data_IF_812621547384
#
_entry.id   IF_812621547384
#
_cell.length_a   1.000
_cell.length_b   1.000
_cell.length_c   1.000
_cell.angle_alpha   90.00
_cell.angle_beta   90.00
_cell.angle_gamma   90.00
#
_symmetry.space_group_name_H-M   'P 1'
#
loop_
_entity.id
_entity.type
_entity.pdbx_description
1 polymer ?
#
# COMPACT_ATOMS: atom_id res chain seq x y z
N UNK A 1 -34.03 28.64 22.41
CA UNK A 1 -32.71 28.65 21.44
C UNK A 1 -31.82 27.34 22.41
N UNK A 2 -31.12 26.43 21.87
CA UNK A 2 -29.87 25.92 22.41
C UNK A 2 -29.01 26.64 22.65
N UNK A 3 -28.63 26.22 23.92
CA UNK A 3 -26.93 26.76 24.31
C UNK A 3 -25.93 26.35 23.73
N UNK A 4 -25.84 25.02 23.06
CA UNK A 4 -24.65 24.70 22.55
C UNK A 4 -25.67 23.87 21.09
N UNK A 5 -24.95 23.96 20.02
CA UNK A 5 -25.22 23.01 18.65
C UNK A 5 -23.72 22.43 18.53
N UNK A 6 -24.07 20.96 18.25
CA UNK A 6 -22.76 19.75 17.90
C UNK A 6 -23.04 19.84 16.35
N UNK A 7 -22.44 19.91 15.28
CA UNK A 7 -22.09 19.45 13.90
C UNK A 7 -21.59 18.50 13.63
N UNK A 8 -22.42 17.17 13.22
CA UNK A 8 -22.08 15.87 12.54
C UNK A 8 -22.39 15.76 11.32
N UNK A 9 -21.56 16.70 10.37
CA UNK A 9 -21.69 16.60 9.21
C UNK A 9 -21.24 15.58 8.45
N UNK A 10 -20.28 14.79 9.10
CA UNK A 10 -19.85 13.92 7.86
C UNK A 10 -18.35 14.26 7.51
N UNK A 11 -17.93 13.74 6.30
CA UNK A 11 -16.74 13.52 5.42
C UNK A 11 -17.07 13.99 4.13
N UNK A 12 -16.40 13.74 2.88
CA UNK A 12 -16.91 14.29 2.09
C UNK A 12 -16.46 12.99 0.64
N UNK A 13 -16.32 11.56 1.57
CA UNK A 13 -15.65 10.35 0.73
C UNK A 13 -17.03 9.12 0.13
N UNK A 14 -18.08 9.67 0.87
CA UNK A 14 -19.39 8.45 0.21
C UNK A 14 -20.65 9.96 0.06
N UNK A 15 -20.27 10.46 -1.19
CA UNK A 15 -21.60 11.25 -1.75
C UNK A 15 -22.78 10.45 -1.31
N UNK A 16 -22.97 9.23 -2.10
CA UNK A 16 -24.27 8.85 -2.54
C UNK A 16 -24.91 8.27 -1.08
N UNK A 17 -23.92 8.41 -0.06
CA UNK A 17 -24.82 8.51 1.66
C UNK A 17 -25.01 9.63 2.35
N UNK A 18 -24.92 11.03 1.71
CA UNK A 18 -24.71 12.52 2.58
C UNK A 18 -23.42 12.70 2.79
N UNK A 19 -22.76 11.87 2.75
CA UNK A 19 -20.95 12.46 2.97
C UNK A 19 -20.35 12.96 1.81
N UNK A 20 -20.75 14.45 1.23
CA UNK A 20 -20.51 14.76 -0.19
C UNK A 20 -19.79 16.68 0.39
N UNK A 21 -19.50 16.77 1.65
CA UNK A 21 -18.51 17.82 2.23
C UNK A 21 -18.91 19.32 1.65
N UNK A 22 -20.67 19.28 1.35
CA UNK A 22 -21.25 20.09 0.95
C UNK A 22 -21.45 21.46 2.11
N UNK A 23 -21.45 20.91 3.39
CA UNK A 23 -21.19 21.58 4.56
C UNK A 23 -19.92 22.48 4.94
N UNK A 24 -19.18 22.04 3.63
CA UNK A 24 -17.83 23.45 4.05
C UNK A 24 -17.94 24.64 3.33
N UNK A 25 -18.51 24.93 2.19
CA UNK A 25 -18.70 25.97 1.99
C UNK A 25 -19.82 26.93 2.89
N UNK A 26 -20.65 26.33 3.63
CA UNK A 26 -21.25 26.87 4.12
C UNK A 26 -21.02 27.62 5.77
N UNK A 27 -19.87 26.74 6.12
CA UNK A 27 -18.94 27.24 7.30
C UNK A 27 -18.22 28.27 6.89
N UNK A 28 -17.49 28.34 5.73
CA UNK A 28 -16.75 29.29 5.12
C UNK A 28 -17.19 30.71 5.06
N UNK A 29 -18.92 30.66 4.37
CA UNK A 29 -19.77 31.53 4.42
C UNK A 29 -20.17 32.54 5.35
N UNK A 30 -19.86 31.67 6.77
CA UNK A 30 -20.12 31.76 8.13
C UNK A 30 -18.90 32.37 9.13
N UNK A 31 -18.08 32.15 8.16
CA UNK A 31 -16.45 33.23 8.91
C UNK A 31 -15.83 31.87 9.13
N UNK A 32 -15.99 30.77 9.50
CA UNK A 32 -15.01 29.99 10.18
C UNK A 32 -14.36 29.37 9.10
N UNK A 33 -12.80 29.44 9.43
CA UNK A 33 -11.52 28.74 9.02
C UNK A 33 -11.66 27.37 8.67
N UNK A 34 -12.41 26.68 7.44
CA UNK A 34 -12.44 25.38 7.52
C UNK A 34 -11.19 24.67 6.50
N UNK A 35 -10.29 24.12 7.03
CA UNK A 35 -9.24 23.12 6.51
C UNK A 35 -10.06 22.34 5.20
N UNK A 36 -9.10 22.35 4.23
CA UNK A 36 -9.13 21.47 3.42
C UNK A 36 -9.47 19.87 3.42
N UNK A 37 -10.45 19.19 3.34
CA UNK A 37 -10.59 17.93 3.39
C UNK A 37 -9.34 17.12 2.63
N UNK A 38 -8.42 16.13 3.17
CA UNK A 38 -8.03 15.35 2.78
C UNK A 38 -8.26 13.76 2.77
N UNK A 39 -7.72 12.73 2.10
CA UNK A 39 -7.84 11.80 2.30
C UNK A 39 -7.53 10.97 3.29
N UNK A 40 -8.10 10.34 4.06
CA UNK A 40 -7.74 9.20 5.22
C UNK A 40 -7.94 7.99 4.85
N UNK A 41 -7.25 6.72 4.85
CA UNK A 41 -7.88 5.40 4.97
C UNK A 41 -8.46 5.59 3.31
N UNK A 42 -7.33 5.73 2.68
CA UNK A 42 -7.19 5.55 1.61
C UNK A 42 -6.16 3.98 0.42
N UNK A 43 -6.48 3.49 -0.47
CA UNK A 43 -5.86 3.42 -1.17
C UNK A 43 -4.91 4.08 -2.16
N UNK A 44 -4.13 3.43 -2.91
CA UNK A 44 -3.06 4.36 -3.75
C UNK A 44 -2.30 3.39 -4.91
N UNK A 45 -2.53 4.19 -6.27
CA UNK A 45 -1.90 3.88 -6.98
C UNK A 45 -0.55 3.06 -7.44
N UNK A 46 0.22 2.48 -7.82
CA UNK A 46 1.51 1.81 -7.90
C UNK A 46 2.55 2.98 -9.32
N UNK A 47 3.19 3.22 -9.14
CA UNK A 47 4.56 3.48 -9.48
C UNK A 47 4.99 2.42 -10.07
N UNK A 48 4.59 1.61 -10.82
CA UNK A 48 5.22 0.35 -11.42
C UNK A 48 6.28 0.53 -12.82
N UNK A 49 6.40 -0.58 -13.32
CA UNK A 49 7.66 -0.87 -14.23
C UNK A 49 7.12 -0.47 -15.67
N UNK A 50 5.74 -0.31 -15.69
CA UNK A 50 4.85 -0.15 -17.18
C UNK A 50 4.53 1.01 -16.94
N UNK A 51 4.66 2.21 -15.82
CA UNK A 51 4.35 3.20 -15.49
C UNK A 51 3.33 3.72 -14.34
N UNK A 52 2.30 4.18 -14.49
CA UNK A 52 0.83 3.79 -13.79
C UNK A 52 0.39 2.58 -13.98
N UNK A 53 0.57 2.61 -12.76
CA UNK A 53 0.45 1.13 -12.29
C UNK A 53 0.64 -0.37 -12.65
N UNK A 54 0.25 -1.77 -12.45
CA UNK A 54 0.97 -2.87 -12.64
C UNK A 54 0.69 -2.80 -14.40
N UNK A 55 1.44 -3.90 -14.33
CA UNK A 55 1.25 -4.23 -15.78
C UNK A 55 0.06 -5.09 -15.82
N UNK A 56 -0.34 -5.58 -17.30
CA UNK A 56 -1.32 -5.88 -17.80
C UNK A 56 -1.60 -7.33 -16.92
N UNK A 57 -0.63 -7.90 -17.35
CA UNK A 57 -0.57 -9.13 -16.86
C UNK A 57 -0.74 -9.51 -15.24
N UNK A 58 -0.21 -8.69 -14.80
CA UNK A 58 -0.16 -8.55 -12.81
C UNK A 58 -1.59 -8.45 -12.29
N UNK A 59 -2.08 -7.32 -13.19
CA UNK A 59 -3.32 -6.40 -12.93
C UNK A 59 -4.47 -7.80 -13.27
N UNK A 60 -4.49 -8.32 -14.01
CA UNK A 60 -5.57 -9.41 -14.67
C UNK A 60 -5.17 -10.46 -14.17
N UNK A 61 -4.27 -10.67 -13.48
CA UNK A 61 -4.19 -11.92 -13.03
C UNK A 61 -4.11 -12.07 -11.28
N UNK A 62 -3.86 -10.79 -10.77
CA UNK A 62 -3.81 -10.67 -9.01
C UNK A 62 -4.55 -9.59 -8.47
N UNK A 63 -5.11 -8.88 -9.33
CA UNK A 63 -5.99 -7.74 -8.96
C UNK A 63 -7.31 -8.67 -7.67
N UNK A 64 -7.35 -7.99 -7.00
CA UNK A 64 -8.45 -8.33 -5.56
C UNK A 64 -7.33 -9.74 -4.58
N UNK A 65 -6.58 -9.98 -4.87
CA UNK A 65 -5.44 -10.72 -3.97
C UNK A 65 -5.16 -10.17 -3.26
N UNK A 66 -5.46 -10.88 -1.70
CA UNK A 66 -4.56 -10.32 -0.50
C UNK A 66 -2.97 -10.47 -0.04
N UNK A 67 -2.62 -9.95 0.22
CA UNK A 67 -1.23 -10.17 0.85
C UNK A 67 -1.73 -10.09 2.20
N UNK A 68 -1.40 -11.40 2.51
CA UNK A 68 -1.36 -11.66 3.93
C UNK A 68 -0.12 -12.15 4.95
N UNK A 69 -0.19 -11.62 5.86
CA UNK A 69 0.98 -11.94 6.96
C UNK A 69 2.63 -11.26 6.36
N UNK A 70 1.76 -9.84 5.72
CA UNK A 70 3.25 -9.08 5.55
C UNK A 70 3.52 -7.69 6.38
N UNK A 71 4.77 -7.60 6.29
CA UNK A 71 4.63 -5.95 7.65
C UNK A 71 5.52 -4.76 5.84
N UNK A 72 5.13 -3.53 6.41
CA UNK A 72 5.53 -2.13 5.36
C UNK A 72 6.72 -1.42 6.42
N UNK A 73 7.37 -0.84 5.79
CA UNK A 73 7.94 -0.03 6.51
C UNK A 73 8.35 0.71 5.55
N UNK A 74 8.18 2.36 6.00
CA UNK A 74 7.82 3.03 5.34
C UNK A 74 8.61 4.56 6.30
N UNK A 75 9.33 5.40 5.81
CA UNK A 75 10.39 6.76 6.62
C UNK A 75 10.13 7.60 5.90
N UNK A 76 9.02 8.64 6.20
CA UNK A 76 9.04 10.07 5.39
C UNK A 76 10.23 10.98 5.38
N UNK A 77 10.05 12.28 5.04
CA UNK A 77 11.25 12.85 4.55
C UNK A 77 11.49 13.94 5.78
N UNK A 78 10.65 13.83 6.97
CA UNK A 78 10.70 14.34 8.38
C UNK A 78 11.20 12.70 9.44
N UNK A 79 12.24 12.07 8.84
CA UNK A 79 12.36 11.05 9.35
C UNK A 79 11.95 10.22 10.63
N UNK A 80 10.17 10.13 9.93
CA UNK A 80 9.10 9.25 10.95
C UNK A 80 9.25 8.10 10.62
N UNK A 81 9.14 7.18 11.09
CA UNK A 81 8.97 5.60 10.48
C UNK A 81 7.88 5.07 10.98
N UNK A 82 6.98 4.70 9.87
CA UNK A 82 6.20 3.71 10.28
C UNK A 82 6.61 2.60 10.11
N UNK A 83 6.11 1.13 10.32
CA UNK A 83 6.19 0.21 10.79
C UNK A 83 5.12 -0.60 11.34
N UNK A 84 4.65 -1.52 10.91
CA UNK A 84 3.13 -2.38 10.67
C UNK A 84 3.38 -3.99 9.99
N UNK A 85 2.83 -4.83 11.24
CA UNK A 85 2.58 -5.96 9.96
C UNK A 85 1.21 -6.11 10.25
N UNK A 86 0.71 -6.83 9.02
CA UNK A 86 -0.60 -6.84 8.74
C UNK A 86 -1.37 -7.40 7.75
N UNK A 87 -2.00 -7.18 6.77
CA UNK A 87 -2.55 -7.21 5.27
C UNK A 87 -3.18 -6.21 4.20
N UNK A 88 -2.95 -6.11 3.21
CA UNK A 88 -3.45 -5.33 2.45
C UNK A 88 -3.58 -6.28 0.67
N UNK A 89 -5.03 -5.73 0.09
CA UNK A 89 -5.16 -6.09 -1.27
C UNK A 89 -4.36 -5.75 -2.34
N UNK A 90 -3.85 -6.03 -3.44
CA UNK A 90 -3.34 -5.74 -4.63
C UNK A 90 -4.89 -5.18 -5.22
N UNK A 91 -5.27 -3.72 -5.93
CA UNK A 91 -6.14 -3.64 -6.84
C UNK A 91 -5.65 -3.86 -8.14
N UNK A 92 -6.37 -3.38 -9.05
CA UNK A 92 -6.05 -2.97 -10.55
C UNK A 92 -4.96 -2.39 -10.91
N UNK A 93 -4.59 -1.20 -10.12
CA UNK A 93 -3.50 -0.02 -10.17
C UNK A 93 -3.01 -0.28 -9.06
N UNK A 94 -2.97 -0.83 -8.22
CA UNK A 94 -2.03 -0.55 -7.10
C UNK A 94 -2.25 -1.09 -5.53
N UNK A 95 -2.93 -0.47 -4.44
CA UNK A 95 -2.69 -1.35 -3.42
C UNK A 95 -4.21 -0.38 -2.65
N UNK A 96 -4.51 -1.32 -1.26
CA UNK A 96 -5.44 -0.77 -0.53
C UNK A 96 -5.52 -1.76 0.60
N UNK A 97 -6.69 -1.70 1.00
CA UNK A 97 -6.80 -2.66 2.79
C UNK A 97 -6.35 -2.02 4.52
N UNK A 98 -6.43 -2.53 4.98
CA UNK A 98 -6.39 -1.90 6.65
C UNK A 98 -4.69 -1.78 7.15
N UNK A 99 -3.56 -2.54 6.49
CA UNK A 99 -2.20 -2.12 6.57
C UNK A 99 -2.03 -0.54 5.56
N UNK A 100 -2.52 -0.47 4.42
CA UNK A 100 -2.15 0.62 3.53
C UNK A 100 -3.37 1.90 4.11
N UNK A 101 -4.01 1.75 4.84
CA UNK A 101 -4.95 2.65 5.39
C UNK A 101 -4.45 2.88 6.94
N UNK A 102 -3.72 2.35 7.45
CA UNK A 102 -3.03 2.54 8.71
C UNK A 102 -1.72 3.73 8.41
N UNK A 103 -1.04 3.44 6.94
CA UNK A 103 -0.32 4.22 6.51
C UNK A 103 -0.44 5.28 6.26
N UNK A 104 -1.83 5.58 5.43
CA UNK A 104 -2.17 6.82 4.14
C UNK A 104 -2.06 7.88 4.49
N UNK A 105 -1.94 8.54 5.48
CA UNK A 105 -1.82 9.55 5.85
C UNK A 105 -0.82 10.03 5.89
N UNK A 106 0.35 9.26 6.06
CA UNK A 106 1.98 9.96 6.02
C UNK A 106 2.36 9.59 4.63
N UNK A 107 2.06 8.42 4.12
CA UNK A 107 1.89 8.56 2.49
C UNK A 107 1.47 9.61 1.66
N UNK A 108 -0.13 10.13 2.09
CA UNK A 108 -0.56 10.72 0.83
C UNK A 108 0.45 12.24 1.50
N UNK A 109 0.76 12.93 2.48
CA UNK A 109 1.84 14.02 2.86
C UNK A 109 3.13 13.72 1.73
N UNK A 110 3.50 12.61 2.27
CA UNK A 110 4.48 12.08 1.15
C UNK A 110 4.52 12.65 -0.20
N UNK A 111 3.55 11.86 -0.86
CA UNK A 111 3.12 12.36 -2.31
C UNK A 111 3.09 13.26 -2.75
N UNK A 112 2.03 14.21 -2.03
CA UNK A 112 1.74 16.10 -2.18
C UNK A 112 3.28 16.40 -2.29
N UNK A 113 4.17 16.55 -1.06
CA UNK A 113 5.58 17.03 -1.21
C UNK A 113 6.61 16.40 -2.49
N UNK A 114 6.24 14.93 -2.84
CA UNK A 114 7.55 14.31 -3.55
C UNK A 114 6.81 14.02 -5.36
N UNK A 115 5.89 14.00 -5.11
CA UNK A 115 5.16 13.28 -6.07
C UNK A 115 5.02 11.68 -6.12
N UNK A 116 5.59 11.38 -5.46
CA UNK A 116 5.39 9.87 -5.15
C UNK A 116 5.98 9.24 -3.24
N UNK A 117 5.55 8.25 -2.89
CA UNK A 117 6.02 8.00 -2.11
C UNK A 117 6.47 6.36 -1.98
N UNK A 118 7.63 5.28 -1.28
CA UNK A 118 8.32 4.49 -1.25
C UNK A 118 8.09 3.89 0.39
N UNK A 119 7.71 2.50 0.13
CA UNK A 119 7.50 1.78 1.42
C UNK A 119 8.55 0.39 1.39
N UNK A 120 9.25 -0.36 1.58
CA UNK A 120 9.74 -1.74 1.84
C UNK A 120 8.51 -2.51 2.17
N UNK A 121 8.28 -3.45 1.55
CA UNK A 121 7.13 -4.60 1.79
C UNK A 121 8.39 -6.02 2.33
N UNK A 122 8.18 -6.73 3.30
CA UNK A 122 8.23 -7.53 4.26
C UNK A 122 7.54 -8.63 4.06
N UNK A 123 7.83 -9.72 2.88
CA UNK A 123 6.55 -10.51 2.48
C UNK A 123 6.81 -11.63 3.60
N UNK A 124 8.05 -11.82 4.59
CA UNK A 124 8.00 -12.98 5.27
C UNK A 124 8.66 -12.51 6.78
N UNK A 125 7.73 -11.29 7.66
CA UNK A 125 8.49 -10.53 8.70
C UNK A 125 8.33 -11.69 9.80
N UNK A 126 7.55 -12.86 9.77
CA UNK A 126 7.84 -14.25 10.39
C UNK A 126 9.57 -15.04 10.75
N UNK A 127 10.25 -14.45 9.64
CA UNK A 127 11.54 -15.01 9.36
C UNK A 127 12.93 -14.34 9.48
N UNK A 128 14.04 -14.22 9.87
CA UNK A 128 14.94 -13.25 10.14
C UNK A 128 15.53 -13.67 8.62
N UNK A 129 16.01 -12.56 8.26
CA UNK A 129 17.42 -12.11 7.03
C UNK A 129 18.21 -13.24 6.59
N UNK A 130 18.65 -13.38 7.99
CA UNK A 130 19.61 -14.87 8.03
C UNK A 130 19.08 -16.40 7.33
N UNK A 131 17.78 -16.60 7.67
CA UNK A 131 17.12 -17.89 7.70
C UNK A 131 16.59 -17.54 6.27
N UNK A 132 16.20 -16.47 5.52
CA UNK A 132 15.57 -16.04 4.16
C UNK A 132 16.83 -16.49 3.33
N UNK A 133 18.15 -15.66 3.41
CA UNK A 133 19.26 -15.71 2.62
C UNK A 133 19.32 -17.14 2.21
N UNK A 134 19.64 -18.15 3.41
CA UNK A 134 20.17 -19.79 3.57
C UNK A 134 18.89 -20.44 2.70
N UNK A 135 17.50 -20.02 2.94
CA UNK A 135 16.42 -20.88 1.96
C UNK A 135 16.67 -20.37 0.61
N UNK A 136 17.03 -19.35 0.18
CA UNK A 136 17.18 -18.94 -1.32
C UNK A 136 18.30 -19.10 -1.92
N UNK A 137 19.77 -19.20 -1.35
CA UNK A 137 20.89 -19.22 -1.95
C UNK A 137 20.85 -20.95 -1.64
N UNK A 138 20.18 -21.94 -1.64
CA UNK A 138 20.25 -23.04 -0.60
C UNK A 138 20.08 -23.82 -2.62
N UNK A 139 21.03 -24.80 -3.18
CA UNK A 139 21.06 -25.06 -4.53
C UNK A 139 19.51 -25.10 -5.59
N UNK A 140 19.23 -24.90 -6.24
CA UNK A 140 18.44 -24.61 -6.92
C UNK A 140 17.87 -26.07 -7.64
N UNK A 141 19.00 -26.57 -8.30
CA UNK A 141 19.12 -27.01 -9.46
C UNK A 141 17.78 -26.64 -10.70
N UNK A 142 17.67 -28.02 -11.27
CA UNK A 142 16.57 -27.67 -12.43
C UNK A 142 15.21 -26.93 -11.91
N UNK A 143 14.94 -26.34 -11.00
CA UNK A 143 13.71 -25.88 -10.56
C UNK A 143 14.51 -24.37 -10.82
N UNK A 144 12.63 -24.12 -11.09
CA UNK A 144 12.42 -22.56 -11.56
C UNK A 144 12.20 -21.68 -10.29
N UNK A 145 12.67 -20.50 -10.10
CA UNK A 145 12.77 -19.33 -8.76
C UNK A 145 11.73 -19.73 -8.36
N UNK A 146 9.96 -19.65 -9.25
CA UNK A 146 8.91 -19.31 -8.56
C UNK A 146 8.71 -20.83 -7.29
N UNK A 147 9.34 -21.68 -8.31
CA UNK A 147 9.12 -23.21 -7.23
C UNK A 147 10.34 -23.55 -6.16
N UNK A 148 11.43 -23.20 -6.85
CA UNK A 148 12.31 -22.79 -5.61
C UNK A 148 11.83 -21.99 -4.09
N UNK A 149 10.97 -21.04 -4.38
CA UNK A 149 10.48 -19.91 -3.57
C UNK A 149 9.26 -20.52 -2.56
N UNK A 150 8.58 -20.91 -3.88
CA UNK A 150 7.26 -21.64 -2.89
C UNK A 150 7.83 -22.39 -1.86
N UNK A 151 8.84 -23.98 -2.50
CA UNK A 151 9.53 -24.76 -1.90
C UNK A 151 9.80 -24.47 -0.79
N UNK A 152 10.85 -23.28 -0.81
CA UNK A 152 11.74 -23.04 0.69
C UNK A 152 10.99 -22.26 1.36
N UNK A 153 10.49 -20.78 1.10
CA UNK A 153 10.02 -20.09 1.62
C UNK A 153 7.91 -19.99 1.71
N UNK A 154 7.76 -21.02 1.10
CA UNK A 154 5.79 -20.90 1.58
C UNK A 154 5.72 -20.07 0.41
N UNK A 155 6.54 -19.07 -0.61
CA UNK A 155 5.78 -18.09 -1.29
C UNK A 155 4.66 -18.31 -1.90
N UNK A 156 3.72 -18.10 -2.18
CA UNK A 156 2.68 -17.97 -3.23
C UNK A 156 2.81 -17.88 -4.57
N UNK A 157 1.84 -17.87 -5.84
CA UNK A 157 2.04 -17.52 -6.92
C UNK A 157 2.36 -16.08 -6.71
N UNK A 158 1.23 -15.27 -6.03
CA UNK A 158 1.07 -13.73 -5.92
C UNK A 158 2.39 -13.08 -5.51
N UNK A 159 3.01 -13.70 -4.39
CA UNK A 159 4.16 -12.95 -4.17
C UNK A 159 5.70 -13.26 -5.02
N UNK A 160 5.88 -14.06 -5.50
CA UNK A 160 6.59 -14.65 -7.06
C UNK A 160 6.58 -13.69 -7.76
N UNK A 161 4.80 -13.57 -8.18
CA UNK A 161 4.50 -12.25 -8.93
C UNK A 161 4.82 -10.94 -9.23
N UNK A 162 4.84 -10.71 -7.68
CA UNK A 162 5.10 -9.57 -7.16
C UNK A 162 6.40 -8.73 -7.14
N UNK A 163 7.66 -9.76 -7.32
CA UNK A 163 8.67 -9.44 -6.95
C UNK A 163 9.49 -10.10 -8.59
N UNK A 164 8.66 -10.52 -9.78
CA UNK A 164 8.56 -10.14 -11.20
C UNK A 164 8.45 -8.53 -11.49
N UNK A 165 7.38 -8.39 -11.17
CA UNK A 165 6.87 -7.13 -11.46
C UNK A 165 7.60 -5.91 -10.76
N UNK A 166 8.24 -6.26 -9.51
CA UNK A 166 9.11 -5.17 -8.89
C UNK A 166 10.71 -5.21 -8.72
N UNK A 167 11.33 -6.02 -9.23
CA UNK A 167 12.36 -6.49 -9.53
C UNK A 167 13.11 -6.72 -10.70
N UNK A 168 14.12 -6.04 -11.22
CA UNK A 168 14.89 -6.57 -12.61
C UNK A 168 15.29 -7.79 -13.05
N UNK A 169 15.54 -8.19 -14.33
CA UNK A 169 15.78 -9.59 -14.66
C UNK A 169 17.27 -9.76 -13.79
N UNK A 170 17.92 -9.19 -13.85
CA UNK A 170 19.47 -8.87 -13.49
C UNK A 170 18.86 -8.87 -11.43
N UNK A 171 18.49 -8.12 -10.44
CA UNK A 171 18.20 -8.35 -9.69
C UNK A 171 17.17 -10.11 -8.97
N UNK A 172 17.11 -10.75 -9.84
CA UNK A 172 15.79 -11.56 -9.64
C UNK A 172 17.28 -12.85 -10.21
N UNK A 173 18.31 -12.75 -10.74
CA UNK A 173 19.75 -13.80 -11.03
C UNK A 173 20.72 -13.52 -9.44
N UNK A 174 20.78 -12.91 -9.17
CA UNK A 174 21.20 -12.42 -7.69
C UNK A 174 20.91 -12.78 -6.58
N UNK A 175 19.50 -13.28 -6.80
CA UNK A 175 18.65 -13.71 -5.12
C UNK A 175 19.05 -14.94 -5.21
#
# INVERSE_FOLDING_TARGET
QPRVAVLALGGASWPRLGSDGTWMPWLQQMGADVAPLQPANCGFDAAGRAGDGWTPFFSERFAGQPLKNVSITFTNHAGQRFERRGEFVLTATGVEGSLIYAASAALRDEIARAGSATFTLNLLPGRTAADVHAAVAHPRGSRSLSSHLKSRLGLAPVHTALLHELLTAEQLKDA
#
